data_IF_483902475462
#
_entry.id   IF_483902475462
#
_cell.length_a   1.000
_cell.length_b   1.000
_cell.length_c   1.000
_cell.angle_alpha   90.00
_cell.angle_beta   90.00
_cell.angle_gamma   90.00
#
_symmetry.space_group_name_H-M   'P 1'
#
loop_
_entity.id
_entity.type
_entity.pdbx_description
1 polymer ?
#
# COMPACT_ATOMS: atom_id res chain seq x y z
N UNK A 1 -14.97 -2.36 3.34
CA UNK A 1 -14.41 -3.37 4.38
C UNK A 1 -13.49 -4.32 3.15
N UNK A 2 -14.46 -4.89 2.73
CA UNK A 2 -13.98 -5.92 1.77
C UNK A 2 -13.16 -5.50 0.31
N UNK A 3 -13.25 -4.31 0.14
CA UNK A 3 -12.47 -3.81 -0.91
C UNK A 3 -10.43 -3.20 -0.50
N UNK A 4 -11.01 -3.50 0.97
CA UNK A 4 -9.50 -3.08 1.28
C UNK A 4 -8.97 -3.80 2.00
N UNK A 5 -9.50 -5.14 2.11
CA UNK A 5 -9.14 -6.38 2.19
C UNK A 5 -8.12 -7.32 0.93
N UNK A 6 -8.93 -6.77 -0.38
CA UNK A 6 -8.73 -7.26 -1.57
C UNK A 6 -7.28 -6.69 -2.00
N UNK A 7 -7.43 -5.13 -1.76
CA UNK A 7 -6.09 -4.61 -2.33
C UNK A 7 -5.07 -4.56 -1.19
N UNK A 8 -5.19 -5.23 -0.09
CA UNK A 8 -4.05 -4.74 0.87
C UNK A 8 -3.29 -6.48 0.58
N UNK A 9 -4.20 -7.69 -0.14
CA UNK A 9 -3.85 -8.89 -0.39
C UNK A 9 -2.80 -8.71 -1.71
N UNK A 10 -3.53 -8.03 -2.76
CA UNK A 10 -2.84 -7.70 -3.89
C UNK A 10 -1.15 -6.75 -3.86
N UNK A 11 -1.33 -5.96 -3.02
CA UNK A 11 -0.01 -5.04 -2.68
C UNK A 11 0.37 -5.58 -1.58
N UNK A 12 0.78 -6.76 -1.12
CA UNK A 12 1.14 -7.52 -0.21
C UNK A 12 1.58 -8.23 -1.26
N UNK A 13 1.96 -8.85 -2.01
CA UNK A 13 1.91 -10.07 -2.93
C UNK A 13 2.73 -9.74 -3.27
N UNK A 14 3.48 -8.43 -4.04
CA UNK A 14 4.54 -7.59 -4.88
C UNK A 14 5.33 -6.74 -3.38
N UNK A 15 4.78 -6.49 -2.11
CA UNK A 15 5.48 -6.06 -1.47
C UNK A 15 6.90 -7.15 -0.29
N UNK A 16 8.10 -6.89 0.12
CA UNK A 16 8.83 -7.60 0.63
C UNK A 16 8.16 -7.59 2.59
N UNK A 17 7.47 -6.34 2.86
CA UNK A 17 7.23 -6.34 3.75
C UNK A 17 5.94 -5.36 4.08
N UNK A 18 4.94 -5.36 4.67
CA UNK A 18 4.22 -4.28 5.37
C UNK A 18 3.71 -4.08 6.97
N UNK A 19 3.45 -2.51 7.06
CA UNK A 19 3.21 -2.28 8.34
C UNK A 19 1.84 -1.17 8.31
N UNK A 20 1.21 -1.58 9.04
CA UNK A 20 -0.15 -0.73 9.61
C UNK A 20 0.10 0.55 9.91
N UNK A 21 -0.68 1.58 9.87
CA UNK A 21 -0.31 3.27 9.91
C UNK A 21 -0.90 3.69 10.73
N UNK A 22 -1.10 4.49 11.21
CA UNK A 22 -2.43 4.82 12.76
C UNK A 22 -3.52 5.33 11.62
N UNK A 23 -4.66 5.24 12.47
CA UNK A 23 -6.23 5.44 11.84
C UNK A 23 -5.46 6.96 10.94
N UNK A 24 -6.40 6.90 10.10
CA UNK A 24 -6.44 8.62 9.06
C UNK A 24 -7.80 8.69 9.17
N UNK A 25 -8.86 10.30 9.58
CA UNK A 25 -10.12 10.16 9.27
C UNK A 25 -10.42 10.13 7.71
N UNK A 26 -11.37 10.00 7.46
CA UNK A 26 -12.29 9.52 6.03
C UNK A 26 -11.63 8.30 5.62
N UNK A 27 -9.94 7.69 5.81
CA UNK A 27 -9.66 6.09 5.31
C UNK A 27 -10.05 5.06 6.01
N UNK A 28 -10.28 4.35 4.96
CA UNK A 28 -10.82 2.60 5.67
C UNK A 28 -9.14 1.57 5.80
N UNK A 29 -7.89 1.86 5.16
CA UNK A 29 -7.06 2.10 5.10
C UNK A 29 -6.02 2.92 5.46
N UNK A 30 -4.89 2.57 5.94
CA UNK A 30 -3.25 3.29 5.95
C UNK A 30 -2.08 2.03 6.72
N UNK A 31 -1.26 1.88 5.47
CA UNK A 31 -0.67 0.62 4.75
C UNK A 31 0.43 1.30 4.11
N UNK A 32 2.26 1.35 5.14
CA UNK A 32 3.10 0.96 4.54
C UNK A 32 3.70 0.29 3.88
N UNK A 33 4.59 -0.18 2.18
CA UNK A 33 4.80 -1.31 2.08
C UNK A 33 6.53 -0.55 1.70
N UNK A 34 7.14 -2.13 2.15
CA UNK A 34 8.78 -2.08 1.65
C UNK A 34 8.62 -2.70 0.43
N UNK A 35 9.48 -2.19 -0.22
CA UNK A 35 9.65 -3.22 -1.83
C UNK A 35 10.65 -2.98 -2.22
N UNK A 36 11.33 -3.73 -2.80
CA UNK A 36 12.61 -4.17 -3.91
C UNK A 36 12.33 -3.07 -4.76
N UNK A 37 13.52 -2.36 -4.89
CA UNK A 37 13.60 -0.62 -6.45
C UNK A 37 12.93 -1.18 -7.26
N UNK A 38 13.27 -2.48 -8.17
CA UNK A 38 12.51 -3.09 -9.01
C UNK A 38 11.30 -3.37 -9.13
N UNK A 39 10.89 -3.54 -8.19
CA UNK A 39 9.38 -4.00 -8.08
C UNK A 39 8.43 -2.56 -8.15
N UNK A 40 9.03 -1.48 -7.96
CA UNK A 40 8.68 -0.23 -7.77
C UNK A 40 7.61 0.13 -9.07
N UNK A 41 7.49 -0.25 -10.05
CA UNK A 41 6.74 -0.16 -11.68
C UNK A 41 5.78 -1.21 -11.60
N UNK A 42 6.39 -2.40 -11.18
CA UNK A 42 4.92 -3.28 -10.43
C UNK A 42 3.92 -3.23 -9.78
N UNK A 43 4.63 -2.39 -8.71
CA UNK A 43 3.27 -1.85 -7.36
C UNK A 43 2.73 -0.79 -8.10
N UNK A 44 3.49 0.00 -9.06
CA UNK A 44 2.08 1.27 -9.04
C UNK A 44 0.98 0.80 -10.16
N UNK A 45 1.76 -0.78 -10.94
CA UNK A 45 0.55 -1.24 -11.87
C UNK A 45 -0.34 -1.90 -11.03
N UNK A 46 0.17 -1.91 -9.94
CA UNK A 46 -1.07 -2.47 -8.93
C UNK A 46 -2.30 -1.82 -9.03
N UNK A 47 -1.34 -1.01 -7.92
CA UNK A 47 -2.60 0.60 -7.98
C UNK A 47 -3.48 0.85 -8.85
N UNK A 48 -3.15 1.26 -9.71
CA UNK A 48 -3.42 1.43 -11.52
C UNK A 48 -4.46 1.01 -11.73
N UNK A 49 -4.45 -0.27 -11.85
CA UNK A 49 -5.43 -1.89 -11.80
C UNK A 49 -6.22 -1.57 -10.68
N UNK A 50 -5.86 -1.79 -9.78
CA UNK A 50 -7.07 -1.97 -8.67
C UNK A 50 -8.14 -0.61 -8.85
N UNK A 51 -7.20 0.49 -8.60
CA UNK A 51 -7.92 1.81 -8.68
C UNK A 51 -8.86 2.31 -10.07
N UNK A 52 -8.07 1.25 -11.07
CA UNK A 52 -9.76 1.38 -12.17
C UNK A 52 -10.54 0.98 -12.31
N UNK A 53 -10.26 -0.96 -11.87
CA UNK A 53 -11.42 -1.63 -12.01
C UNK A 53 -12.45 -1.42 -10.64
N UNK A 54 -12.29 -0.44 -9.58
CA UNK A 54 -13.07 0.04 -8.76
C UNK A 54 -13.12 1.54 -8.47
N UNK A 55 -13.46 2.24 -9.20
CA UNK A 55 -13.17 3.35 -9.56
C UNK A 55 -14.51 3.97 -8.76
N UNK A 56 -15.52 3.74 -8.96
CA UNK A 56 -17.26 4.21 -8.46
C UNK A 56 -17.24 3.85 -6.49
N UNK A 57 -16.14 2.95 -5.94
CA UNK A 57 -15.98 2.31 -4.55
C UNK A 57 -14.84 2.90 -4.55
N UNK A 58 -13.79 3.10 -4.56
CA UNK A 58 -12.24 3.07 -4.00
C UNK A 58 -11.53 4.36 -4.45
N UNK A 59 -11.06 4.96 -3.45
CA UNK A 59 -9.95 6.04 -3.82
C UNK A 59 -8.56 5.81 -3.12
N UNK A 60 -7.97 5.28 -4.31
CA UNK A 60 -6.23 4.78 -3.52
C UNK A 60 -5.74 6.46 -3.78
N UNK A 61 -4.83 6.46 -2.42
CA UNK A 61 -3.89 7.51 -2.47
C UNK A 61 -2.61 6.76 -2.45
N UNK A 62 -1.36 7.27 -3.38
CA UNK A 62 -0.15 6.50 -3.00
C UNK A 62 1.27 7.61 -3.10
N UNK A 63 1.74 7.56 -1.91
CA UNK A 63 3.00 8.52 -1.88
C UNK A 63 3.86 7.59 -1.59
N UNK A 64 5.17 8.22 -2.47
CA UNK A 64 6.36 7.74 -2.78
C UNK A 64 7.00 7.82 -3.86
N UNK A 65 8.24 7.25 -3.89
CA UNK A 65 9.26 6.18 -2.86
C UNK A 65 9.41 7.52 -1.44
N UNK A 66 9.60 6.79 -0.18
CA UNK A 66 9.96 7.45 0.72
C UNK A 66 11.04 7.01 1.43
N UNK A 67 11.74 7.41 2.12
CA UNK A 67 12.52 7.21 3.50
C UNK A 67 12.08 5.97 4.20
N UNK A 68 12.15 4.55 4.58
CA UNK A 68 11.98 3.68 5.31
C UNK A 68 11.67 4.18 6.41
N UNK A 69 11.01 5.09 6.90
CA UNK A 69 10.95 5.72 8.63
C UNK A 69 9.79 4.54 9.07
N UNK A 70 8.66 3.82 8.07
CA UNK A 70 7.74 3.15 9.08
C UNK A 70 8.78 1.35 9.28
N UNK A 71 9.80 1.03 8.59
CA UNK A 71 10.29 -0.26 9.07
C UNK A 71 11.94 -0.16 9.47
N UNK A 72 12.00 1.38 10.22
CA UNK A 72 13.32 1.27 10.80
C UNK A 72 13.51 1.16 12.43
N UNK A 73 11.79 1.07 13.05
CA UNK A 73 11.92 1.35 14.63
C UNK A 73 11.94 -0.23 14.89
N UNK A 74 12.88 -0.68 15.32
CA UNK A 74 13.12 -2.37 15.94
C UNK A 74 14.56 -2.94 15.92
N UNK A 75 15.31 -1.93 15.58
CA UNK A 75 16.71 -2.54 15.58
C UNK A 75 16.99 -1.87 16.97
N UNK A 76 17.03 -2.71 18.14
CA UNK A 76 17.68 -3.00 19.54
C UNK A 76 18.12 -4.32 19.26
#
# INVERSE_FOLDING_TARGET
AAAAAMVLAELSAVADAEVRGPAVEGCVLNVSFLLHRREERRFHGVVERFATGHRDRVELLLTGPLPCYSFTEGRV
#
